data_IF_499011544229
#
_entry.id   IF_499011544229
#
_cell.length_a   1.000
_cell.length_b   1.000
_cell.length_c   1.000
_cell.angle_alpha   90.00
_cell.angle_beta   90.00
_cell.angle_gamma   90.00
#
_symmetry.space_group_name_H-M   'P 1'
#
loop_
_entity.id
_entity.type
_entity.pdbx_description
1 polymer ?
#
# COMPACT_ATOMS: atom_id res chain seq x y z
N UNK A 1 29.72 -43.49 5.80
CA UNK A 1 28.71 -44.00 5.45
C UNK A 1 27.80 -43.02 4.72
N UNK A 2 27.83 -43.05 3.13
CA UNK A 2 26.93 -42.31 2.34
C UNK A 2 25.03 -42.35 2.34
N UNK A 3 24.30 -41.65 2.18
CA UNK A 3 23.30 -41.67 1.64
C UNK A 3 23.04 -40.23 1.08
N UNK A 4 22.97 -39.58 -0.01
CA UNK A 4 21.98 -39.33 -0.75
C UNK A 4 20.67 -39.56 -1.37
N UNK A 5 19.59 -38.50 -0.95
CA UNK A 5 18.77 -39.04 -2.14
C UNK A 5 18.04 -37.42 -2.53
N UNK A 6 18.61 -36.83 -3.68
CA UNK A 6 17.37 -35.76 -4.10
C UNK A 6 16.01 -36.69 -4.60
N UNK A 7 14.64 -35.92 -4.69
CA UNK A 7 13.74 -36.41 -5.13
C UNK A 7 13.02 -35.05 -6.11
N UNK A 8 12.99 -35.02 -7.28
CA UNK A 8 12.85 -34.15 -8.55
C UNK A 8 11.33 -34.82 -8.61
N UNK A 9 10.33 -34.19 -8.64
CA UNK A 9 9.04 -33.99 -8.58
C UNK A 9 8.36 -32.62 -9.88
N UNK A 10 8.55 -33.45 -11.08
CA UNK A 10 8.35 -32.19 -11.97
C UNK A 10 6.72 -32.52 -12.60
N UNK A 11 6.20 -31.70 -12.82
CA UNK A 11 4.72 -31.38 -13.75
C UNK A 11 5.14 -30.39 -14.76
N UNK A 12 5.15 -30.93 -15.84
CA UNK A 12 4.62 -30.41 -17.08
C UNK A 12 3.51 -30.70 -17.83
N UNK A 13 2.68 -29.14 -18.19
CA UNK A 13 1.56 -29.35 -18.30
C UNK A 13 1.60 -28.22 -19.91
N UNK A 14 1.49 -28.55 -20.60
CA UNK A 14 1.66 -27.56 -21.83
C UNK A 14 1.26 -26.49 -22.31
N UNK A 15 1.59 -25.46 -23.20
CA UNK A 15 1.10 -24.26 -23.68
C UNK A 15 0.45 -24.34 -24.56
N UNK A 16 -0.95 -23.78 -24.39
CA UNK A 16 -2.42 -23.72 -24.95
C UNK A 16 -1.86 -22.45 -25.97
N UNK A 17 -2.42 -23.30 -27.91
CA UNK A 17 -2.37 -22.87 -28.85
C UNK A 17 -3.33 -22.02 -29.40
N UNK A 18 -3.13 -20.60 -30.12
CA UNK A 18 -4.43 -19.66 -30.79
C UNK A 18 -5.36 -20.10 -31.51
N UNK A 19 -6.04 -19.32 -31.22
CA UNK A 19 -7.44 -19.27 -31.99
C UNK A 19 -7.17 -17.75 -32.80
N UNK A 20 -7.56 -17.39 -34.05
CA UNK A 20 -7.37 -16.05 -34.65
C UNK A 20 -8.41 -16.87 -35.89
N UNK A 21 -9.60 -15.88 -36.12
CA UNK A 21 -10.34 -16.07 -36.99
C UNK A 21 -11.16 -14.43 -36.80
N UNK A 22 -10.94 -13.43 -37.72
CA UNK A 22 -12.00 -12.88 -39.05
C UNK A 22 -13.40 -12.68 -38.40
N UNK A 23 -13.88 -11.66 -38.90
CA UNK A 23 -14.09 -10.92 -40.11
C UNK A 23 -14.91 -9.59 -39.45
N UNK A 24 -14.53 -8.15 -40.05
CA UNK A 24 -14.85 -7.44 -41.07
C UNK A 24 -15.95 -6.49 -41.30
N UNK A 25 -16.43 -5.83 -40.63
CA UNK A 25 -17.24 -4.84 -41.73
C UNK A 25 -16.96 -3.54 -41.51
N UNK A 26 -16.21 -2.32 -42.77
CA UNK A 26 -16.34 -1.16 -42.29
C UNK A 26 -17.30 -0.25 -42.96
N UNK A 27 -17.90 0.53 -42.28
CA UNK A 27 -19.04 1.31 -43.24
C UNK A 27 -18.09 2.89 -43.17
N UNK A 28 -17.92 3.15 -44.64
CA UNK A 28 -18.01 4.59 -44.91
C UNK A 28 -19.12 4.71 -45.55
N UNK A 29 -19.68 6.28 -44.64
CA UNK A 29 -21.33 6.85 -45.13
C UNK A 29 -21.09 8.27 -44.56
N UNK A 30 -21.73 9.41 -45.44
CA UNK A 30 -20.86 10.35 -45.62
C UNK A 30 -21.52 11.41 -44.88
N UNK A 31 -20.66 12.42 -44.19
CA UNK A 31 -21.43 14.21 -44.05
C UNK A 31 -23.01 14.53 -43.73
N UNK A 32 -23.42 15.46 -42.82
CA UNK A 32 -24.21 16.22 -42.90
C UNK A 32 -24.17 17.40 -42.08
N UNK A 33 -23.68 18.46 -42.41
CA UNK A 33 -23.58 19.79 -41.28
C UNK A 33 -24.57 20.08 -40.20
N UNK A 34 -24.66 20.43 -39.34
CA UNK A 34 -25.54 21.15 -38.02
C UNK A 34 -24.85 21.22 -36.49
N UNK A 35 -24.80 22.53 -36.17
CA UNK A 35 -24.65 22.92 -35.04
C UNK A 35 -24.22 22.81 -34.04
N UNK A 36 -23.17 23.19 -33.41
CA UNK A 36 -23.28 23.61 -31.83
C UNK A 36 -23.75 22.99 -30.98
N UNK A 37 -22.72 22.25 -29.99
CA UNK A 37 -23.43 22.35 -28.49
C UNK A 37 -22.21 21.99 -28.06
N UNK A 38 -22.04 23.05 -27.29
CA UNK A 38 -20.70 23.71 -26.21
C UNK A 38 -21.04 22.73 -24.79
N UNK A 39 -21.00 21.02 -25.03
CA UNK A 39 -20.83 20.08 -23.70
C UNK A 39 -19.39 20.38 -23.40
N UNK A 40 -19.40 21.00 -22.72
CA UNK A 40 -18.69 21.26 -21.35
C UNK A 40 -17.66 20.01 -20.97
N UNK A 41 -16.46 20.12 -21.88
CA UNK A 41 -15.14 18.67 -21.15
C UNK A 41 -15.09 19.11 -19.98
N UNK A 42 -15.79 18.26 -19.28
CA UNK A 42 -15.15 17.44 -17.55
C UNK A 42 -13.60 17.01 -18.15
N UNK A 43 -12.80 18.14 -18.27
CA UNK A 43 -11.42 17.48 -18.38
C UNK A 43 -11.16 16.65 -16.89
N UNK A 44 -11.45 15.28 -16.99
CA UNK A 44 -11.25 14.43 -16.11
C UNK A 44 -9.63 14.66 -16.01
N UNK A 45 -9.07 15.30 -15.25
CA UNK A 45 -8.07 15.41 -14.57
C UNK A 45 -7.24 14.23 -14.48
N UNK A 46 -6.91 13.93 -15.63
CA UNK A 46 -5.82 13.00 -15.62
C UNK A 46 -5.03 12.93 -14.71
N UNK A 47 -5.00 11.53 -13.60
CA UNK A 47 -3.97 11.30 -12.08
C UNK A 47 -2.97 11.61 -13.46
N UNK A 48 -1.72 12.53 -12.61
CA UNK A 48 -0.64 12.69 -13.36
C UNK A 48 0.05 11.37 -12.90
N UNK A 49 0.31 10.35 -13.88
CA UNK A 49 1.19 9.21 -13.91
C UNK A 49 2.52 9.82 -13.37
N UNK A 50 3.11 9.06 -12.62
CA UNK A 50 4.63 9.85 -11.91
C UNK A 50 5.16 9.87 -13.43
N UNK A 51 5.63 10.79 -13.53
CA UNK A 51 6.98 11.19 -14.40
C UNK A 51 8.29 10.50 -14.66
N UNK A 52 8.41 9.46 -14.29
CA UNK A 52 8.96 8.30 -14.17
C UNK A 52 8.61 7.12 -14.24
N UNK A 53 9.20 6.59 -15.58
CA UNK A 53 8.89 4.91 -16.00
C UNK A 53 9.40 4.03 -14.69
N UNK A 54 10.20 4.51 -13.81
CA UNK A 54 10.52 3.35 -12.55
C UNK A 54 9.25 4.13 -11.53
N UNK A 55 8.71 4.68 -11.22
CA UNK A 55 7.47 5.15 -10.21
C UNK A 55 6.45 4.54 -10.44
N UNK A 56 6.36 4.80 -12.05
CA UNK A 56 5.38 3.76 -12.97
C UNK A 56 5.04 1.96 -12.19
N UNK A 57 5.94 1.30 -12.64
CA UNK A 57 6.35 -0.08 -12.31
C UNK A 57 6.08 -0.41 -11.18
N UNK A 58 6.69 1.02 -10.37
CA UNK A 58 6.43 0.57 -8.54
C UNK A 58 5.27 0.76 -8.46
N UNK A 59 3.90 1.53 -8.79
CA UNK A 59 2.94 1.50 -8.45
C UNK A 59 2.03 0.41 -9.49
N UNK A 60 2.76 -0.14 -10.38
CA UNK A 60 1.95 -1.36 -10.82
C UNK A 60 2.18 -2.70 -10.07
N UNK A 61 3.55 -2.92 -9.78
CA UNK A 61 3.82 -3.80 -8.79
C UNK A 61 3.04 -4.17 -7.48
N UNK A 62 2.98 -3.13 -7.14
CA UNK A 62 1.81 -2.44 -5.34
C UNK A 62 0.77 -2.39 -5.75
N UNK A 63 0.10 -2.15 -7.16
CA UNK A 63 -1.49 -2.26 -7.10
C UNK A 63 -1.94 -1.02 -6.44
N UNK A 64 -1.11 0.20 -6.92
CA UNK A 64 -0.99 1.03 -6.31
C UNK A 64 -2.66 2.19 -7.55
N UNK A 65 -3.80 2.14 -7.06
CA UNK A 65 -5.07 2.90 -7.56
C UNK A 65 -4.22 4.10 -8.32
N UNK A 66 -4.80 4.44 -9.57
CA UNK A 66 -4.52 5.97 -10.16
C UNK A 66 -5.32 6.90 -9.23
N UNK A 67 -6.06 6.77 -8.92
CA UNK A 67 -6.89 7.54 -7.90
C UNK A 67 -6.67 7.23 -6.49
N UNK A 68 -6.29 8.36 -5.67
CA UNK A 68 -6.58 7.72 -4.08
C UNK A 68 -6.41 9.05 -2.91
N UNK A 69 -7.24 8.67 -2.35
CA UNK A 69 -7.56 9.58 -1.17
C UNK A 69 -6.03 9.16 -0.42
N UNK A 70 -5.40 10.29 0.33
CA UNK A 70 -4.32 10.00 1.06
C UNK A 70 -4.44 11.10 2.38
N UNK A 71 -3.45 10.28 3.05
CA UNK A 71 -3.39 11.03 4.60
C UNK A 71 -2.50 11.14 4.75
N UNK A 72 -1.86 12.03 4.92
CA UNK A 72 -0.31 12.20 6.13
C UNK A 72 -0.49 12.44 7.30
N UNK A 73 0.67 11.90 8.49
CA UNK A 73 0.91 12.66 10.02
C UNK A 73 1.46 11.98 10.23
N UNK A 74 1.23 11.70 11.72
CA UNK A 74 1.93 10.83 12.91
C UNK A 74 1.29 9.87 13.53
N UNK A 75 2.56 8.69 13.95
CA UNK A 75 1.23 7.93 15.00
C UNK A 75 2.47 7.34 15.45
N UNK A 76 1.91 6.62 16.62
CA UNK A 76 3.49 6.09 17.85
C UNK A 76 2.89 4.63 18.06
N UNK A 77 3.65 3.74 18.67
CA UNK A 77 3.38 2.50 18.32
C UNK A 77 4.52 1.42 19.89
N UNK A 78 4.42 1.33 20.33
CA UNK A 78 4.66 0.41 21.49
C UNK A 78 5.44 -1.13 21.15
N UNK A 79 6.32 -1.36 21.61
CA UNK A 79 7.59 -3.08 21.15
C UNK A 79 7.62 -3.60 22.19
N UNK A 80 7.20 -4.69 22.13
CA UNK A 80 7.60 -5.80 23.19
C UNK A 80 8.07 -6.84 22.63
N UNK A 81 8.92 -8.00 23.77
CA UNK A 81 9.01 -9.33 23.50
C UNK A 81 7.89 -9.73 23.50
N UNK A 82 6.74 -10.05 23.96
CA UNK A 82 5.96 -10.98 24.17
C UNK A 82 4.68 -10.30 23.71
N UNK A 83 3.43 -11.11 23.23
CA UNK A 83 1.89 -10.19 23.17
C UNK A 83 1.57 -9.83 24.48
N UNK A 84 2.10 -10.26 25.79
CA UNK A 84 1.68 -9.81 27.19
C UNK A 84 1.66 -8.63 27.06
N UNK A 85 2.98 -8.08 26.25
CA UNK A 85 3.10 -6.52 26.53
C UNK A 85 3.99 -6.00 27.79
N UNK A 86 4.95 -6.65 28.71
CA UNK A 86 5.18 -6.59 29.77
C UNK A 86 6.52 -6.20 29.68
N UNK A 87 7.16 -6.89 28.60
CA UNK A 87 8.43 -6.69 28.70
C UNK A 87 9.03 -5.97 26.98
N UNK A 88 9.62 -4.69 27.02
CA UNK A 88 9.88 -3.55 25.77
C UNK A 88 10.92 -4.52 25.15
N UNK A 89 10.92 -4.61 23.70
CA UNK A 89 11.59 -5.12 22.80
C UNK A 89 12.77 -3.68 22.39
N UNK A 90 13.74 -3.50 23.19
CA UNK A 90 14.67 -2.23 23.16
C UNK A 90 15.07 -2.96 21.66
N UNK A 91 15.82 -3.81 21.90
CA UNK A 91 16.60 -4.21 19.91
C UNK A 91 15.66 -3.83 19.13
N UNK A 92 14.59 -4.74 18.92
CA UNK A 92 13.42 -5.13 18.17
C UNK A 92 12.84 -3.27 17.55
N UNK A 93 12.66 -2.42 18.51
CA UNK A 93 12.40 -1.27 18.01
C UNK A 93 13.38 -0.09 17.58
N UNK A 94 14.20 -0.28 17.86
CA UNK A 94 15.78 0.15 17.49
C UNK A 94 16.08 -0.09 16.07
N UNK A 95 15.57 -1.51 15.59
CA UNK A 95 15.96 -2.02 14.41
C UNK A 95 14.83 -1.31 13.72
N UNK A 96 13.43 -1.64 14.03
CA UNK A 96 12.39 -0.87 12.98
C UNK A 96 13.03 0.49 12.57
N UNK A 97 13.26 1.40 13.75
CA UNK A 97 13.61 2.88 13.63
C UNK A 97 14.52 3.10 12.60
N UNK A 98 15.69 2.39 12.73
CA UNK A 98 16.56 2.44 11.71
C UNK A 98 16.75 1.90 10.47
N UNK A 99 15.66 0.77 10.54
CA UNK A 99 15.59 0.53 9.26
C UNK A 99 14.49 1.40 8.14
N UNK A 100 13.71 1.93 9.01
CA UNK A 100 12.84 3.51 8.14
C UNK A 100 13.51 4.55 8.23
N UNK A 101 14.70 4.84 9.10
CA UNK A 101 15.11 6.35 8.67
C UNK A 101 16.10 5.99 7.65
N UNK A 102 16.88 4.55 7.50
CA UNK A 102 17.89 4.27 6.24
C UNK A 102 17.11 3.97 4.71
N UNK A 103 15.97 2.85 4.70
CA UNK A 103 15.26 2.56 3.82
C UNK A 103 14.42 3.01 3.88
N UNK A 104 13.52 4.18 4.21
CA UNK A 104 12.11 4.07 4.52
C UNK A 104 11.12 2.89 4.32
N UNK A 105 9.87 2.78 4.50
CA UNK A 105 8.97 1.33 4.58
C UNK A 105 7.21 1.75 3.80
N UNK A 106 7.85 0.73 2.58
CA UNK A 106 6.36 1.47 2.15
C UNK A 106 5.85 -0.53 1.84
N UNK A 107 4.34 -0.26 2.67
CA UNK A 107 3.78 -1.21 2.86
C UNK A 107 2.59 -1.72 1.78
N UNK A 108 2.38 -2.28 0.85
CA UNK A 108 1.25 -3.11 -0.21
C UNK A 108 0.03 -3.40 0.46
N UNK A 109 0.11 -3.37 1.64
CA UNK A 109 -1.39 -4.09 2.21
C UNK A 109 -0.92 -3.67 3.40
N UNK A 110 -1.32 -2.41 3.87
CA UNK A 110 -1.26 -1.73 5.31
C UNK A 110 -2.78 -2.10 6.15
N UNK A 111 -2.39 -2.90 7.37
CA UNK A 111 -3.12 -3.19 8.09
C UNK A 111 -4.73 -3.72 7.58
N UNK A 112 -4.18 -5.06 7.23
CA UNK A 112 -5.60 -5.04 7.03
C UNK A 112 -6.36 -5.74 7.38
N UNK A 113 -5.75 -5.89 8.61
CA UNK A 113 -6.69 -6.51 9.77
C UNK A 113 -7.48 -5.74 10.49
N UNK A 114 -7.32 -4.44 10.15
CA UNK A 114 -8.22 -3.27 10.78
C UNK A 114 -8.91 -2.68 9.43
N UNK A 115 -8.32 -2.35 8.56
CA UNK A 115 -9.11 -1.67 7.40
C UNK A 115 -9.54 -2.62 6.20
N UNK A 116 -9.47 -3.36 5.89
CA UNK A 116 -9.52 -4.15 5.02
C UNK A 116 -8.24 -4.27 4.01
N UNK A 117 -8.80 -4.74 2.69
CA UNK A 117 -7.60 -4.60 1.72
C UNK A 117 -7.65 -3.28 1.06
N UNK A 118 -6.64 -3.11 0.46
CA UNK A 118 -6.09 -2.08 -0.60
C UNK A 118 -5.62 -0.80 -0.30
N UNK A 119 -5.45 -0.49 1.51
CA UNK A 119 -4.58 0.59 1.74
C UNK A 119 -3.23 0.10 1.58
N UNK A 120 -2.44 1.56 0.89
CA UNK A 120 -0.87 1.67 0.84
C UNK A 120 -0.35 2.55 1.61
N UNK A 121 0.94 1.89 2.62
CA UNK A 121 1.82 3.13 3.68
C UNK A 121 2.63 3.62 3.34
N UNK A 122 3.46 4.39 3.32
CA UNK A 122 4.65 4.82 3.24
C UNK A 122 5.00 5.42 4.56
N UNK A 123 6.02 5.21 5.11
CA UNK A 123 6.64 4.98 6.52
C UNK A 123 7.92 6.22 6.16
N UNK A 124 8.63 7.17 6.22
CA UNK A 124 9.57 7.97 6.12
C UNK A 124 10.40 8.62 6.91
N UNK A 125 10.11 8.66 8.19
CA UNK A 125 11.37 8.80 9.28
C UNK A 125 10.04 7.77 10.35
N UNK A 126 11.31 7.73 11.88
CA UNK A 126 11.11 7.45 12.76
C UNK A 126 11.95 7.72 13.74
N UNK A 127 11.37 7.83 15.21
CA UNK A 127 12.08 8.44 16.64
C UNK A 127 11.78 7.72 17.67
N UNK A 128 12.79 7.06 18.34
CA UNK A 128 12.38 6.81 19.66
C UNK A 128 11.60 7.66 20.08
N UNK A 129 10.62 7.85 21.12
CA UNK A 129 10.18 9.12 21.76
C UNK A 129 9.67 8.74 23.43
N UNK A 130 10.05 7.75 23.52
CA UNK A 130 9.98 6.88 25.29
C UNK A 130 10.59 5.90 25.51
N UNK A 131 10.72 5.01 26.72
CA UNK A 131 11.41 3.75 26.70
C UNK A 131 10.56 2.78 25.72
N UNK A 132 9.60 2.54 25.66
CA UNK A 132 9.19 1.56 25.09
C UNK A 132 7.98 2.05 23.95
N UNK A 133 8.47 3.20 23.19
CA UNK A 133 7.42 3.74 22.36
C UNK A 133 8.00 4.60 21.14
N UNK A 134 7.92 4.18 19.67
CA UNK A 134 8.41 4.83 18.98
C UNK A 134 7.45 6.00 18.08
N UNK A 135 7.84 7.25 17.74
CA UNK A 135 6.83 7.71 16.25
C UNK A 135 7.37 7.93 15.29
N UNK A 136 6.42 7.98 14.23
CA UNK A 136 6.51 7.84 12.68
C UNK A 136 5.72 8.66 12.25
N UNK A 137 6.20 9.11 11.24
CA UNK A 137 5.44 9.73 10.40
C UNK A 137 5.03 9.14 8.47
N UNK A 138 4.03 9.53 8.52
CA UNK A 138 3.72 8.44 7.06
C UNK A 138 2.82 9.34 6.30
N UNK A 139 2.74 8.61 5.28
CA UNK A 139 1.68 9.10 4.29
C UNK A 139 1.00 7.59 3.75
N UNK A 140 -0.38 7.69 4.07
CA UNK A 140 -1.27 6.52 3.46
C UNK A 140 -2.12 6.75 2.60
N UNK A 141 -2.11 5.94 1.64
CA UNK A 141 -3.45 5.68 0.46
C UNK A 141 -4.41 5.10 0.68
N UNK A 142 -5.39 5.23 -0.11
CA UNK A 142 -6.54 4.11 -0.28
C UNK A 142 -7.47 4.53 -1.83
N UNK A 143 -7.88 3.53 -2.63
CA UNK A 143 -9.07 4.15 -3.64
C UNK A 143 -10.63 4.24 -2.67
N UNK A 144 -10.53 3.75 -1.94
CA UNK A 144 -12.05 4.02 -0.50
C UNK A 144 -11.44 5.14 0.54
N UNK A 145 -12.22 6.52 0.22
CA UNK A 145 -12.34 7.48 1.47
C UNK A 145 -12.74 7.14 2.69
N UNK A 146 -13.64 5.73 2.99
CA UNK A 146 -14.03 5.44 4.20
C UNK A 146 -12.92 4.54 5.03
N UNK A 147 -11.88 3.90 4.28
CA UNK A 147 -10.71 3.49 5.44
C UNK A 147 -9.93 4.67 5.68
N UNK A 148 -9.65 5.53 4.55
CA UNK A 148 -8.83 7.51 5.09
C UNK A 148 -9.50 8.27 6.38
N UNK A 149 -10.71 7.54 6.44
CA UNK A 149 -11.64 8.68 6.92
C UNK A 149 -11.69 7.48 8.89
N UNK A 150 -11.64 6.09 8.47
CA UNK A 150 -11.20 5.77 9.93
C UNK A 150 -9.64 5.51 9.91
N UNK A 151 -9.02 5.19 9.26
CA UNK A 151 -7.31 5.73 10.03
C UNK A 151 -7.45 7.09 10.92
N UNK A 152 -8.17 8.23 10.16
CA UNK A 152 -7.87 9.11 10.78
C UNK A 152 -8.71 9.57 12.19
N UNK A 153 -9.58 8.31 12.42
CA UNK A 153 -10.76 8.53 13.43
C UNK A 153 -9.72 8.15 14.88
N UNK A 154 -9.70 8.98 15.94
CA UNK A 154 -9.02 8.75 16.85
C UNK A 154 -9.79 7.57 18.19
N UNK A 155 -10.75 7.28 17.82
CA UNK A 155 -11.60 6.10 18.18
C UNK A 155 -11.17 4.70 17.64
N UNK A 156 -10.40 4.48 16.93
CA UNK A 156 -10.30 3.34 15.73
C UNK A 156 -9.19 2.68 17.03
N UNK A 157 -8.92 1.52 17.08
CA UNK A 157 -8.71 0.15 17.69
C UNK A 157 -7.66 -0.66 16.78
N UNK A 158 -6.22 -0.98 17.56
CA UNK A 158 -5.45 -1.78 16.68
C UNK A 158 -5.59 -3.11 17.61
N UNK A 159 -5.06 -4.21 17.12
CA UNK A 159 -4.66 -5.58 17.94
C UNK A 159 -3.37 -5.28 17.86
N UNK A 160 -2.83 -5.90 18.84
CA UNK A 160 -1.46 -6.69 18.75
C UNK A 160 -0.92 -7.16 17.64
N UNK A 161 0.36 -6.91 16.94
CA UNK A 161 0.67 -7.22 15.98
C UNK A 161 2.05 -8.07 16.06
N UNK A 162 2.62 -8.72 15.75
CA UNK A 162 3.83 -9.51 15.33
C UNK A 162 4.75 -9.55 14.48
N UNK A 163 5.65 -8.93 14.32
CA UNK A 163 6.85 -8.16 13.28
C UNK A 163 8.37 -10.15 13.42
N UNK A 164 7.90 -10.36 12.73
CA UNK A 164 8.63 -11.24 12.48
C UNK A 164 9.99 -10.78 12.12
N UNK A 165 10.31 -9.61 11.13
CA UNK A 165 11.53 -9.20 10.95
C UNK A 165 12.26 -8.87 11.83
N UNK A 166 11.59 -7.99 13.14
CA UNK A 166 12.16 -7.71 13.92
C UNK A 166 11.77 -8.32 15.69
N UNK A 167 11.34 -9.48 15.38
CA UNK A 167 11.29 -10.40 16.72
C UNK A 167 10.21 -9.27 17.81
N UNK A 168 9.47 -8.98 17.22
CA UNK A 168 8.74 -7.54 18.00
C UNK A 168 7.19 -7.64 17.93
N UNK A 169 6.37 -7.51 19.25
CA UNK A 169 5.07 -7.54 18.92
C UNK A 169 5.01 -6.16 19.38
N UNK A 170 3.65 -5.27 18.37
CA UNK A 170 3.80 -3.88 18.36
C UNK A 170 2.07 -3.86 18.82
N UNK A 171 2.08 -2.78 19.25
CA UNK A 171 0.64 -2.23 20.09
C UNK A 171 0.70 -0.79 19.22
N UNK A 172 -0.29 -0.46 18.17
CA UNK A 172 0.18 0.64 17.18
C UNK A 172 -1.09 1.40 18.23
N UNK A 173 -0.49 3.17 18.22
CA UNK A 173 -1.49 4.04 18.54
C UNK A 173 -2.65 4.70 17.75
N UNK A 174 -3.45 5.23 17.81
CA UNK A 174 -4.15 6.01 16.87
C UNK A 174 -3.75 7.08 16.05
N UNK A 175 -3.67 6.90 14.84
CA UNK A 175 -2.77 7.81 14.00
C UNK A 175 -3.67 8.65 14.30
N UNK A 176 -2.30 10.07 13.80
CA UNK A 176 -2.87 11.70 14.12
C UNK A 176 -2.75 11.81 12.57
N UNK A 177 -4.04 11.63 11.46
CA UNK A 177 -3.11 12.81 10.44
C UNK A 177 -3.53 14.06 10.86
N UNK A 178 -2.79 14.83 10.07
CA UNK A 178 -2.66 16.59 9.63
C UNK A 178 -2.99 16.83 8.50
N UNK A 179 -3.24 15.76 7.35
CA UNK A 179 -3.40 16.00 5.97
C UNK A 179 -4.80 15.49 5.72
N UNK A 180 -5.59 15.61 4.74
CA UNK A 180 -6.02 14.51 4.03
C UNK A 180 -6.59 15.20 2.48
N UNK A 181 -6.22 14.46 1.42
CA UNK A 181 -6.32 14.91 -0.07
C UNK A 181 -6.93 13.73 -0.43
N UNK A 182 -8.25 14.78 -1.08
CA UNK A 182 -8.76 13.88 -2.14
C UNK A 182 -8.39 13.06 -3.28
N UNK A 183 -8.78 12.70 -4.28
CA UNK A 183 -8.68 11.38 -5.15
C UNK A 183 -7.31 12.68 -6.25
N UNK A 184 -6.39 12.10 -6.37
CA UNK A 184 -5.91 12.65 -7.07
C UNK A 184 -4.51 11.63 -8.32
#
# INVERSE_FOLDING_TARGET
>A
MTSSSLVRNGIRIAPLLLAALGTGVAVAGCSHSGNIADAGTTTRAEAAAPGSPLLAQVAEQISLPARTWTASGTHTAKGYTTAAAETTSVKGMKADCDNINLNKKLAANFRDDVFGHGMKGFFYKCQGVGPDTNKYWFTISSADQAQIGKLCDPTTKYPIVYDKQHDTYWIDEPFTCTSQVGPS
#
